data_IF_818586489993
#
_entry.id   IF_818586489993
#
_cell.length_a   1.000
_cell.length_b   1.000
_cell.length_c   1.000
_cell.angle_alpha   90.00
_cell.angle_beta   90.00
_cell.angle_gamma   90.00
#
_symmetry.space_group_name_H-M   'P 1'
#
loop_
_entity.id
_entity.type
_entity.pdbx_description
1 polymer ?
#
# COMPACT_ATOMS: atom_id res chain seq x y z
N UNK A 1 18.87 -23.93 11.01
CA UNK A 1 18.18 -23.03 9.88
C UNK A 1 18.38 -24.42 8.75
N UNK A 2 18.30 -24.19 7.80
CA UNK A 2 17.80 -25.06 6.54
C UNK A 2 17.43 -24.92 5.54
N UNK A 3 18.27 -25.84 4.46
CA UNK A 3 17.49 -25.35 2.86
C UNK A 3 16.78 -26.87 2.62
N UNK A 4 15.63 -26.64 1.57
CA UNK A 4 15.35 -27.92 0.87
C UNK A 4 15.70 -28.00 -0.57
N UNK A 5 15.43 -29.03 -1.01
CA UNK A 5 15.82 -29.52 -2.71
C UNK A 5 15.13 -30.25 -3.12
N UNK A 6 14.60 -30.11 -4.02
CA UNK A 6 13.87 -30.83 -5.28
C UNK A 6 14.27 -30.56 -6.62
N UNK A 7 14.78 -31.94 -7.01
CA UNK A 7 14.93 -32.11 -8.80
C UNK A 7 14.00 -32.05 -9.35
N UNK A 8 14.45 -31.69 -10.57
CA UNK A 8 13.40 -30.98 -11.70
C UNK A 8 12.43 -32.41 -11.78
N UNK A 9 12.55 -33.60 -11.65
CA UNK A 9 12.34 -34.80 -12.01
C UNK A 9 11.62 -35.55 -11.05
N UNK A 10 11.54 -34.79 -9.67
CA UNK A 10 11.25 -35.81 -8.65
C UNK A 10 11.68 -37.17 -8.14
N UNK A 11 12.73 -37.00 -8.88
CA UNK A 11 14.00 -38.55 -8.54
C UNK A 11 14.29 -38.52 -7.14
N UNK A 12 14.42 -37.49 -6.77
CA UNK A 12 14.89 -37.48 -5.37
C UNK A 12 14.48 -35.85 -4.61
N UNK A 13 14.52 -35.73 -3.49
CA UNK A 13 14.30 -34.85 -2.27
C UNK A 13 15.88 -34.52 -1.39
N UNK A 14 15.65 -33.30 -0.81
CA UNK A 14 17.24 -33.16 0.21
C UNK A 14 16.97 -32.39 1.09
N UNK A 15 17.26 -32.49 2.02
CA UNK A 15 17.42 -31.46 3.03
C UNK A 15 18.61 -31.15 3.53
N UNK A 16 19.47 -30.08 3.88
CA UNK A 16 20.75 -29.81 4.89
C UNK A 16 20.11 -28.86 5.52
N UNK A 17 20.64 -28.81 7.04
CA UNK A 17 20.37 -28.29 8.14
C UNK A 17 21.42 -27.73 8.76
N UNK A 18 21.35 -27.23 9.65
CA UNK A 18 22.25 -26.64 10.87
C UNK A 18 21.72 -26.44 12.14
N UNK A 19 22.06 -27.09 13.43
CA UNK A 19 22.60 -26.89 14.86
C UNK A 19 22.89 -26.11 15.48
N UNK A 20 23.13 -25.30 16.64
CA UNK A 20 24.18 -25.22 17.00
C UNK A 20 25.48 -26.07 17.58
N UNK A 21 25.19 -27.37 17.62
CA UNK A 21 25.98 -28.11 17.68
C UNK A 21 26.64 -29.27 16.43
N UNK A 22 25.16 -29.71 15.12
CA UNK A 22 25.63 -30.50 13.94
C UNK A 22 25.38 -29.79 13.37
N UNK A 23 25.71 -30.08 12.07
CA UNK A 23 25.62 -30.30 10.23
C UNK A 23 24.56 -31.16 9.97
N UNK A 24 23.86 -31.61 9.07
CA UNK A 24 23.70 -33.15 8.38
C UNK A 24 22.67 -33.05 7.07
N UNK A 25 22.90 -33.96 6.65
CA UNK A 25 22.45 -33.70 4.87
C UNK A 25 21.13 -34.91 5.04
N UNK A 26 20.02 -34.94 4.04
CA UNK A 26 19.33 -36.32 3.85
C UNK A 26 19.30 -36.08 2.89
N UNK A 27 19.23 -37.09 1.55
CA UNK A 27 18.68 -37.23 0.78
C UNK A 27 17.54 -38.10 0.42
N UNK A 28 16.54 -38.49 0.21
CA UNK A 28 15.81 -39.59 -0.18
C UNK A 28 15.18 -39.65 -2.15
N UNK A 29 16.03 -40.19 -2.12
CA UNK A 29 15.06 -41.14 -3.72
C UNK A 29 15.38 -42.80 -3.49
N UNK A 30 14.90 -43.34 -5.00
CA UNK A 30 15.35 -44.55 -5.51
C UNK A 30 16.34 -44.98 -5.94
N UNK A 31 16.85 -46.22 -5.48
CA UNK A 31 17.92 -46.59 -5.96
C UNK A 31 18.43 -47.02 -7.12
N UNK A 32 16.84 -47.37 -8.15
CA UNK A 32 17.04 -47.19 -9.38
C UNK A 32 16.55 -45.87 -10.00
N UNK A 33 16.65 -44.86 -9.39
CA UNK A 33 16.02 -43.07 -10.11
C UNK A 33 14.68 -42.87 -10.35
N UNK A 34 13.76 -43.91 -9.59
CA UNK A 34 12.49 -43.91 -10.20
C UNK A 34 12.26 -42.43 -9.53
N UNK A 35 10.98 -41.89 -10.36
CA UNK A 35 10.55 -40.52 -9.50
C UNK A 35 10.01 -41.19 -8.44
N UNK A 36 9.83 -40.12 -7.68
CA UNK A 36 8.82 -39.95 -6.31
C UNK A 36 8.03 -39.86 -6.38
N UNK A 37 6.82 -39.79 -4.62
CA UNK A 37 5.29 -39.26 -5.30
C UNK A 37 5.38 -37.67 -5.60
N UNK A 38 4.49 -37.16 -6.43
CA UNK A 38 4.26 -36.04 -6.67
C UNK A 38 4.23 -34.99 -5.33
N UNK A 39 3.49 -35.72 -4.31
CA UNK A 39 3.41 -35.14 -2.81
C UNK A 39 5.10 -35.04 -2.05
N UNK A 40 5.85 -36.06 -2.18
CA UNK A 40 7.42 -35.82 -1.96
C UNK A 40 7.98 -34.44 -2.35
N UNK A 41 8.59 -34.05 -1.32
CA UNK A 41 9.18 -32.76 -1.26
C UNK A 41 10.22 -32.85 -0.16
N UNK A 42 10.65 -31.51 -0.31
CA UNK A 42 12.40 -31.65 0.74
C UNK A 42 11.90 -31.07 1.99
N UNK A 43 10.09 -30.47 2.28
CA UNK A 43 10.38 -30.14 3.38
C UNK A 43 9.47 -31.34 3.91
N UNK A 44 8.42 -31.63 3.64
CA UNK A 44 7.29 -32.60 4.24
C UNK A 44 8.55 -33.62 4.44
N UNK A 45 9.35 -34.17 3.78
CA UNK A 45 10.04 -35.47 3.91
C UNK A 45 11.50 -35.75 3.77
N UNK A 46 12.37 -35.22 3.63
CA UNK A 46 13.78 -35.48 3.79
C UNK A 46 13.73 -34.03 5.18
N UNK A 47 13.30 -33.24 5.11
CA UNK A 47 13.36 -32.07 6.27
C UNK A 47 12.88 -32.67 7.75
N UNK A 48 11.37 -33.65 7.56
CA UNK A 48 11.12 -34.35 8.21
C UNK A 48 11.93 -34.94 8.93
N UNK A 49 12.65 -35.87 8.05
CA UNK A 49 13.64 -37.38 8.46
C UNK A 49 14.65 -36.66 9.00
N UNK A 50 15.28 -35.42 8.43
CA UNK A 50 16.12 -34.58 9.36
C UNK A 50 16.23 -34.44 10.75
N UNK A 51 14.69 -33.97 10.82
CA UNK A 51 14.33 -33.27 12.42
C UNK A 51 14.59 -34.33 13.37
N UNK A 52 13.99 -35.90 12.85
CA UNK A 52 13.96 -36.83 13.48
C UNK A 52 15.15 -37.36 14.30
N UNK A 53 15.83 -37.94 13.32
CA UNK A 53 17.28 -38.11 14.00
C UNK A 53 18.13 -37.23 14.51
N UNK A 54 17.62 -35.63 14.13
CA UNK A 54 18.68 -34.91 15.62
C UNK A 54 18.27 -34.66 16.13
N UNK A 55 16.83 -34.72 16.80
CA UNK A 55 16.10 -34.72 17.69
C UNK A 55 16.45 -35.83 19.04
N UNK A 56 16.79 -36.98 17.80
CA UNK A 56 17.08 -38.20 18.93
C UNK A 56 18.63 -37.95 19.54
N UNK A 57 19.47 -37.73 18.22
CA UNK A 57 20.43 -36.94 18.53
C UNK A 57 20.77 -35.77 19.68
N UNK A 58 20.02 -35.19 19.76
CA UNK A 58 19.88 -34.17 21.06
C UNK A 58 19.69 -34.40 22.21
N UNK A 59 18.63 -35.53 22.07
CA UNK A 59 17.87 -36.00 23.50
C UNK A 59 19.13 -37.27 24.03
N UNK A 60 19.64 -38.10 23.26
CA UNK A 60 20.74 -38.96 23.55
C UNK A 60 22.09 -38.69 24.19
N UNK A 61 22.50 -37.23 23.90
CA UNK A 61 23.82 -36.60 24.04
C UNK A 61 22.89 -35.38 25.48
N UNK A 62 21.61 -35.14 25.61
CA UNK A 62 21.33 -33.80 26.08
C UNK A 62 22.19 -32.96 25.54
N UNK A 63 21.88 -32.53 24.45
CA UNK A 63 21.88 -31.04 23.68
C UNK A 63 21.42 -30.19 24.55
N UNK A 64 21.64 -28.62 25.19
CA UNK A 64 21.30 -27.80 24.97
C UNK A 64 21.10 -26.76 24.22
N UNK A 65 19.73 -26.07 23.65
CA UNK A 65 20.19 -25.01 22.72
C UNK A 65 20.85 -24.11 22.65
N UNK A 66 21.56 -23.66 21.61
CA UNK A 66 22.96 -22.83 21.61
C UNK A 66 22.36 -22.36 20.29
N UNK A 67 23.14 -21.26 20.04
CA UNK A 67 23.17 -20.58 18.78
C UNK A 67 24.31 -21.27 17.69
N UNK A 68 23.61 -21.40 16.46
CA UNK A 68 24.92 -21.78 15.47
C UNK A 68 26.33 -20.98 15.69
N UNK A 69 26.17 -19.37 15.34
CA UNK A 69 27.25 -18.54 15.20
C UNK A 69 27.27 -18.14 16.93
N UNK A 70 28.82 -18.15 17.50
CA UNK A 70 29.17 -17.57 18.44
C UNK A 70 28.77 -16.15 19.07
N UNK A 71 28.96 -15.38 17.34
CA UNK A 71 28.96 -13.90 17.03
C UNK A 71 27.36 -13.18 17.14
N UNK A 72 27.26 -11.77 17.39
CA UNK A 72 25.91 -11.08 16.14
C UNK A 72 26.64 -10.86 15.06
N UNK A 73 26.23 -10.01 13.77
CA UNK A 73 25.88 -9.80 12.78
C UNK A 73 27.58 -9.41 12.27
N UNK A 74 27.83 -8.01 13.38
CA UNK A 74 28.41 -7.08 13.17
C UNK A 74 29.62 -7.54 13.83
N UNK A 75 30.12 -8.62 14.54
CA UNK A 75 31.34 -9.43 14.41
C UNK A 75 31.74 -9.87 13.71
N UNK A 76 30.49 -10.75 12.68
CA UNK A 76 31.26 -11.18 11.34
C UNK A 76 31.15 -9.81 10.20
N UNK A 77 31.11 -8.67 9.90
CA UNK A 77 31.28 -7.62 9.19
C UNK A 77 30.39 -7.29 8.49
N UNK A 78 29.13 -7.81 9.17
CA UNK A 78 27.75 -7.31 8.63
C UNK A 78 27.71 -5.81 9.20
N UNK A 79 26.19 -5.23 8.45
CA UNK A 79 26.06 -4.12 8.68
C UNK A 79 24.42 -4.27 8.00
N UNK A 80 23.95 -3.65 9.36
CA UNK A 80 22.15 -3.43 9.13
C UNK A 80 21.82 -2.14 8.12
N UNK A 81 21.21 -2.65 7.04
CA UNK A 81 21.16 -1.45 5.78
C UNK A 81 19.41 -1.82 5.10
N UNK A 82 19.14 -0.21 4.99
CA UNK A 82 17.47 -0.60 4.81
C UNK A 82 17.57 0.23 3.19
N UNK A 83 16.85 -1.01 2.17
CA UNK A 83 17.20 -0.87 0.97
C UNK A 83 15.93 -1.01 0.59
N UNK A 84 15.40 -0.42 -1.00
CA UNK A 84 14.25 -0.30 -1.69
C UNK A 84 14.12 -2.04 -1.83
N UNK A 85 13.00 -2.46 -1.57
CA UNK A 85 12.38 -3.89 -2.07
C UNK A 85 12.62 -4.67 -3.60
N UNK A 86 12.59 -2.90 -4.14
CA UNK A 86 12.55 -3.24 -6.02
C UNK A 86 13.89 -3.48 -6.43
N UNK A 87 14.92 -1.94 -6.31
CA UNK A 87 15.92 -1.63 -6.83
C UNK A 87 17.04 -2.60 -6.50
N UNK A 88 17.42 -2.63 -4.66
CA UNK A 88 18.64 -3.30 -4.00
C UNK A 88 18.85 -2.12 -3.10
N UNK A 89 18.69 -0.77 -4.07
CA UNK A 89 19.77 0.18 -3.60
C UNK A 89 18.97 1.23 -2.18
N UNK A 90 20.05 1.74 -1.68
CA UNK A 90 19.55 2.70 -0.47
C UNK A 90 18.07 2.85 -0.56
N UNK A 91 17.46 2.70 0.53
CA UNK A 91 15.96 3.22 0.56
C UNK A 91 15.89 4.78 0.39
N UNK A 92 14.57 5.57 -0.48
CA UNK A 92 14.45 6.87 -0.41
C UNK A 92 13.11 7.01 0.23
N UNK A 93 12.81 8.40 0.86
CA UNK A 93 11.28 8.98 1.36
C UNK A 93 10.13 8.05 0.30
N UNK A 94 10.48 7.80 -1.25
CA UNK A 94 9.64 7.41 -2.36
C UNK A 94 9.54 5.94 -1.88
N UNK A 95 10.62 5.11 -1.59
CA UNK A 95 10.08 4.06 -1.41
C UNK A 95 9.36 3.78 -0.34
N UNK A 96 9.85 4.09 1.13
CA UNK A 96 8.45 4.27 1.77
C UNK A 96 6.83 4.29 2.08
N UNK A 97 6.84 4.94 0.85
CA UNK A 97 5.51 5.56 0.22
C UNK A 97 5.30 4.64 -1.20
N UNK A 98 5.88 4.02 -1.42
CA UNK A 98 5.61 3.26 -2.91
C UNK A 98 4.32 2.54 -2.87
N UNK A 99 3.48 3.26 -4.22
CA UNK A 99 2.41 3.04 -4.59
C UNK A 99 1.94 1.62 -4.82
N UNK A 100 2.81 0.76 -5.60
CA UNK A 100 2.58 -1.03 -5.60
C UNK A 100 2.75 -1.67 -4.15
N UNK A 101 3.20 -1.24 -2.81
CA UNK A 101 3.31 -1.48 -1.67
C UNK A 101 4.88 -2.45 -1.47
N UNK A 102 5.51 -2.59 -2.39
CA UNK A 102 6.77 -3.43 -2.58
C UNK A 102 7.59 -2.94 -1.05
N UNK A 103 7.71 -1.65 -0.93
CA UNK A 103 8.42 -0.42 0.57
C UNK A 103 9.61 -0.89 0.59
N UNK A 104 9.91 -0.84 1.41
CA UNK A 104 11.71 -1.03 1.72
C UNK A 104 11.22 -2.56 2.84
N UNK A 105 13.23 -3.16 2.40
CA UNK A 105 13.35 -3.95 3.26
C UNK A 105 14.69 -3.77 4.21
N UNK A 106 14.70 -4.18 5.71
CA UNK A 106 15.61 -4.26 6.05
C UNK A 106 16.46 -5.28 6.13
N UNK A 107 17.46 -5.44 6.16
CA UNK A 107 18.70 -6.65 6.63
C UNK A 107 20.22 -6.61 6.39
N UNK A 108 20.50 -7.86 6.73
CA UNK A 108 22.26 -7.26 7.38
C UNK A 108 22.97 -8.05 5.51
N UNK A 109 23.87 -6.85 5.50
CA UNK A 109 24.59 -6.81 4.29
C UNK A 109 26.36 -6.96 4.56
N UNK A 110 26.97 -7.39 4.02
CA UNK A 110 28.56 -7.61 4.24
C UNK A 110 28.90 -6.09 3.99
N UNK A 111 29.53 -5.07 5.05
CA UNK A 111 29.94 -4.07 4.39
C UNK A 111 30.24 -3.72 3.63
N UNK A 112 31.49 -4.38 3.05
CA UNK A 112 31.66 -3.86 1.84
C UNK A 112 30.97 -4.23 0.40
N UNK A 113 29.62 -4.95 0.55
CA UNK A 113 28.51 -5.05 -0.82
C UNK A 113 27.60 -3.84 -0.06
N UNK A 114 27.57 -3.21 0.61
CA UNK A 114 26.23 -2.32 0.94
C UNK A 114 26.12 -1.37 -0.02
N UNK A 115 25.09 -1.36 -0.70
CA UNK A 115 25.04 -0.07 -1.46
C UNK A 115 24.98 1.08 -1.39
N UNK A 116 25.87 1.96 -2.19
CA UNK A 116 26.28 3.28 -1.80
C UNK A 116 25.52 4.73 -2.79
N UNK A 117 24.50 4.03 -3.52
CA UNK A 117 23.35 4.42 -4.53
C UNK A 117 21.95 4.90 -3.44
N UNK A 118 21.79 5.53 -3.47
CA UNK A 118 19.88 5.78 -3.36
C UNK A 118 18.84 5.90 -4.43
N UNK A 119 18.07 4.83 -4.17
CA UNK A 119 17.22 4.44 -4.99
C UNK A 119 16.79 4.93 -6.23
N UNK A 120 16.96 5.31 -7.20
CA UNK A 120 16.91 5.82 -8.36
C UNK A 120 15.62 5.22 -9.31
N UNK A 121 14.98 3.97 -9.42
CA UNK A 121 13.37 3.67 -9.03
C UNK A 121 12.21 4.42 -9.03
N UNK A 122 12.18 4.32 -7.37
CA UNK A 122 11.33 5.56 -6.99
C UNK A 122 11.17 6.74 -7.12
N UNK A 123 10.14 7.19 -7.35
CA UNK A 123 10.29 9.02 -7.56
C UNK A 123 8.53 9.35 -6.85
N UNK A 124 8.89 10.61 -6.22
CA UNK A 124 7.63 11.00 -5.33
C UNK A 124 6.85 11.91 -6.23
N UNK A 125 5.54 11.18 -6.71
CA UNK A 125 4.66 12.15 -7.82
C UNK A 125 3.69 12.34 -6.91
N UNK A 126 2.63 13.29 -7.15
CA UNK A 126 1.61 13.27 -6.59
C UNK A 126 0.86 12.88 -7.90
N UNK A 127 0.03 11.57 -6.81
CA UNK A 127 -1.38 10.69 -8.10
C UNK A 127 -2.65 11.32 -7.83
N UNK A 128 -3.36 11.29 -8.45
CA UNK A 128 -4.78 11.32 -8.11
C UNK A 128 -5.56 9.99 -7.17
N UNK A 129 -5.18 9.84 -5.88
CA UNK A 129 -6.33 8.13 -5.46
C UNK A 129 -7.54 7.68 -6.15
N UNK A 130 -8.31 8.85 -7.31
CA UNK A 130 -9.14 7.94 -7.32
C UNK A 130 -8.64 7.36 -8.67
N UNK A 131 -7.88 7.70 -9.36
CA UNK A 131 -7.80 6.95 -11.06
C UNK A 131 -5.95 5.96 -10.22
N UNK A 132 -5.04 6.18 -9.65
CA UNK A 132 -3.70 5.89 -9.22
C UNK A 132 -3.25 6.45 -10.35
N UNK A 133 -3.43 7.41 -11.22
CA UNK A 133 -2.52 8.45 -11.90
C UNK A 133 -2.20 9.69 -11.93
N UNK A 134 -1.09 9.88 -12.81
CA UNK A 134 -0.64 11.75 -12.21
C UNK A 134 -1.72 12.04 -12.29
N UNK A 135 -1.94 13.50 -10.83
CA UNK A 135 -2.51 14.39 -10.59
C UNK A 135 -2.76 15.00 -11.64
N UNK A 136 -4.02 15.72 -12.79
CA UNK A 136 -4.12 16.82 -13.23
C UNK A 136 -4.42 18.05 -12.43
N UNK A 137 -4.24 18.94 -13.39
CA UNK A 137 -4.73 20.06 -13.33
C UNK A 137 -5.95 20.36 -12.49
N UNK A 138 -6.89 19.23 -12.63
CA UNK A 138 -8.46 18.87 -12.03
C UNK A 138 -8.48 18.03 -11.36
N UNK A 139 -7.65 17.32 -10.56
CA UNK A 139 -7.87 16.66 -9.65
C UNK A 139 -8.11 17.12 -8.41
N UNK A 140 -9.33 17.09 -7.35
CA UNK A 140 -9.62 17.57 -6.15
C UNK A 140 -8.00 17.60 -5.19
N UNK A 141 -7.67 18.63 -4.61
CA UNK A 141 -6.80 18.37 -3.58
C UNK A 141 -6.75 17.21 -2.43
N UNK A 142 -8.11 17.16 -1.83
CA UNK A 142 -8.91 15.53 -1.02
C UNK A 142 -7.73 14.31 -1.82
N UNK A 143 -8.02 14.29 -3.35
CA UNK A 143 -7.87 12.81 -3.89
C UNK A 143 -6.16 12.99 -4.34
N UNK A 144 -5.39 14.38 -3.98
CA UNK A 144 -4.12 14.49 -4.51
C UNK A 144 -3.40 13.83 -3.30
N UNK A 145 -2.19 12.87 -3.57
CA UNK A 145 -1.65 12.07 -2.49
C UNK A 145 0.36 12.06 -3.13
N UNK A 146 0.90 12.26 -2.39
CA UNK A 146 2.49 12.23 -3.17
C UNK A 146 2.58 10.61 -2.72
N UNK A 147 3.10 10.17 -3.76
CA UNK A 147 3.13 8.34 -3.49
C UNK A 147 4.69 8.42 -4.61
N UNK A 148 5.50 7.72 -3.61
CA UNK A 148 6.48 6.58 -4.62
C UNK A 148 6.08 5.76 -5.47
N UNK A 149 6.19 6.53 -7.11
CA UNK A 149 5.85 5.33 -8.27
C UNK A 149 7.42 4.79 -8.77
N UNK A 150 6.94 3.82 -9.30
CA UNK A 150 8.74 3.22 -9.71
C UNK A 150 8.45 4.02 -11.06
N UNK A 151 9.53 4.60 -11.83
CA UNK A 151 9.98 4.72 -12.98
C UNK A 151 11.43 3.88 -13.03
N UNK A 152 11.20 3.16 -14.75
CA UNK A 152 12.59 2.59 -14.96
C UNK A 152 13.68 4.11 -15.69
N UNK A 153 14.58 4.13 -15.02
CA UNK A 153 15.78 4.90 -15.25
C UNK A 153 16.51 4.64 -16.71
N UNK A 154 17.13 5.32 -17.44
CA UNK A 154 17.67 5.27 -18.45
C UNK A 154 18.37 4.08 -18.63
N UNK A 155 18.61 3.44 -19.95
CA UNK A 155 19.30 2.45 -19.51
C UNK A 155 18.93 1.10 -18.89
N UNK A 156 17.98 1.05 -18.47
CA UNK A 156 17.44 -0.17 -17.30
C UNK A 156 17.23 -1.20 -18.60
N UNK A 157 17.49 -2.48 -17.99
CA UNK A 157 17.15 -3.38 -19.34
C UNK A 157 15.49 -4.16 -19.34
N UNK A 158 14.78 -3.76 -18.12
CA UNK A 158 13.22 -3.83 -18.76
C UNK A 158 12.39 -2.77 -19.58
N UNK A 159 13.55 -1.59 -19.72
CA UNK A 159 12.70 -0.42 -20.35
C UNK A 159 12.62 -1.05 -21.71
N UNK A 160 13.56 -1.91 -22.02
CA UNK A 160 13.34 -2.85 -23.53
C UNK A 160 11.56 -3.09 -24.03
N UNK A 161 11.36 -3.33 -22.56
CA UNK A 161 9.84 -4.10 -22.57
C UNK A 161 8.87 -3.32 -22.30
N UNK A 162 9.37 -2.06 -22.11
CA UNK A 162 7.70 -0.97 -22.36
C UNK A 162 7.39 -0.64 -23.73
N UNK A 163 6.25 -0.45 -23.77
CA UNK A 163 5.18 -0.41 -24.67
C UNK A 163 5.23 -1.52 -26.14
N UNK A 164 5.74 -2.59 -25.44
CA UNK A 164 5.66 -4.24 -26.25
C UNK A 164 4.45 -4.80 -25.73
N UNK A 165 4.14 -6.10 -26.52
CA UNK A 165 3.39 -7.29 -25.54
C UNK A 165 3.58 -7.43 -24.08
N UNK A 166 4.85 -7.06 -23.70
CA UNK A 166 5.20 -7.26 -22.15
C UNK A 166 4.63 -6.13 -21.06
N UNK A 167 4.38 -4.68 -21.82
CA UNK A 167 4.07 -3.40 -20.99
C UNK A 167 2.96 -3.89 -19.89
N UNK A 168 1.90 -4.80 -19.78
CA UNK A 168 0.74 -5.04 -19.23
C UNK A 168 1.53 -6.09 -18.06
N UNK A 169 2.58 -7.01 -18.27
CA UNK A 169 3.21 -7.54 -16.82
C UNK A 169 4.32 -6.43 -16.39
N UNK A 170 4.71 -5.40 -17.14
CA UNK A 170 5.41 -4.52 -16.21
C UNK A 170 4.44 -3.15 -15.50
N UNK A 171 3.30 -3.45 -16.25
CA UNK A 171 2.54 -2.27 -15.36
C UNK A 171 1.80 -3.14 -13.93
N UNK A 172 1.82 -4.65 -14.25
CA UNK A 172 1.45 -5.58 -13.19
C UNK A 172 2.21 -5.93 -11.80
N UNK A 173 3.39 -5.67 -11.98
CA UNK A 173 4.16 -5.44 -11.08
C UNK A 173 5.02 -4.57 -10.80
N UNK A 174 5.41 -3.35 -11.71
CA UNK A 174 6.19 -2.29 -11.23
C UNK A 174 4.63 -1.37 -11.17
N UNK A 175 3.58 -1.20 -11.33
CA UNK A 175 3.01 -0.18 -11.68
C UNK A 175 3.19 0.75 -13.49
N UNK A 176 1.80 1.18 -13.36
CA UNK A 176 2.03 1.86 -15.11
C UNK A 176 2.90 2.99 -15.48
N UNK A 177 3.39 3.51 -14.51
CA UNK A 177 4.73 4.29 -15.10
C UNK A 177 6.04 3.65 -15.09
N UNK A 178 5.92 2.20 -14.93
CA UNK A 178 7.57 1.11 -15.09
C UNK A 178 7.36 0.97 -16.65
N UNK A 179 5.73 1.05 -17.35
CA UNK A 179 5.37 0.57 -18.67
C UNK A 179 5.68 1.45 -19.55
N UNK A 180 5.50 3.32 -18.92
CA UNK A 180 5.85 4.31 -20.39
C UNK A 180 6.84 4.69 -20.68
N UNK A 181 7.66 3.99 -20.53
CA UNK A 181 9.11 4.31 -20.91
C UNK A 181 9.78 4.74 -19.68
N UNK A 182 11.42 5.09 -20.67
CA UNK A 182 11.91 6.22 -19.61
C UNK A 182 11.91 7.41 -19.43
N UNK A 183 10.61 7.74 -18.50
CA UNK A 183 10.50 9.09 -17.72
C UNK A 183 8.92 9.58 -18.06
N UNK A 184 8.64 10.01 -16.62
CA UNK A 184 7.25 10.64 -16.64
C UNK A 184 6.74 10.97 -17.85
N UNK A 185 7.10 11.90 -18.74
CA UNK A 185 6.97 12.85 -19.66
C UNK A 185 6.05 11.67 -20.76
N UNK A 186 5.71 10.58 -20.90
CA UNK A 186 4.56 9.36 -21.38
C UNK A 186 4.00 9.29 -20.44
N UNK A 187 3.53 9.27 -19.29
CA UNK A 187 2.68 9.06 -18.03
C UNK A 187 1.40 9.60 -18.39
N UNK A 188 0.25 9.18 -18.75
CA UNK A 188 -0.93 9.43 -18.76
C UNK A 188 -1.44 10.28 -17.10
N UNK A 189 -2.13 11.26 -17.24
CA UNK A 189 -2.32 12.18 -16.27
C UNK A 189 -3.75 12.25 -16.02
N UNK A 190 -4.58 11.86 -14.71
CA UNK A 190 -5.64 11.17 -14.34
C UNK A 190 -6.68 11.70 -15.37
N UNK A 191 -7.28 10.56 -15.82
CA UNK A 191 -8.89 11.04 -16.80
C UNK A 191 -9.89 11.31 -16.07
N UNK A 192 -9.81 10.67 -14.83
CA UNK A 192 -11.17 10.83 -14.23
C UNK A 192 -11.69 12.28 -13.75
N UNK A 193 -10.55 13.18 -13.31
CA UNK A 193 -11.00 15.02 -13.09
C UNK A 193 -10.24 15.38 -14.70
N UNK A 194 -10.97 16.06 -15.59
CA UNK A 194 -10.72 16.78 -16.58
C UNK A 194 -11.52 17.84 -17.25
N UNK A 195 -12.47 18.63 -15.98
CA UNK A 195 -12.79 19.71 -16.13
C UNK A 195 -13.06 20.75 -15.08
N UNK A 196 -12.88 22.49 -14.44
CA UNK A 196 -12.71 22.55 -13.23
C UNK A 196 -14.31 22.45 -13.16
N UNK A 197 -14.61 21.68 -11.87
CA UNK A 197 -15.75 22.11 -11.66
C UNK A 197 -15.90 19.76 -10.56
N UNK A 198 -15.44 19.13 -10.49
CA UNK A 198 -15.48 18.06 -10.39
C UNK A 198 -15.36 17.47 -9.02
N UNK A 199 -14.94 18.65 -8.29
CA UNK A 199 -14.59 18.66 -6.47
C UNK A 199 -15.86 18.98 -6.00
N UNK A 200 -16.47 19.18 -6.46
CA UNK A 200 -17.79 19.85 -5.68
C UNK A 200 -18.98 18.73 -5.08
N UNK A 201 -18.54 17.44 -5.48
CA UNK A 201 -19.97 16.65 -5.54
C UNK A 201 -19.43 15.60 -4.49
N UNK A 202 -17.85 15.62 -4.19
CA UNK A 202 -17.52 14.62 -2.77
C UNK A 202 -18.07 15.30 -1.47
N UNK A 203 -17.37 16.69 -1.84
CA UNK A 203 -17.05 17.54 -0.30
C UNK A 203 -19.09 17.89 0.11
N UNK A 204 -19.75 17.99 -1.12
CA UNK A 204 -21.30 18.30 -0.83
C UNK A 204 -21.47 16.59 -0.22
N UNK A 205 -21.33 15.28 -1.00
CA UNK A 205 -22.09 14.39 -0.43
C UNK A 205 -21.76 13.76 0.79
N UNK A 206 -20.06 14.31 1.09
CA UNK A 206 -19.69 13.15 2.06
C UNK A 206 -19.89 13.84 3.85
N UNK A 207 -19.41 15.83 3.39
CA UNK A 207 -19.39 16.41 4.65
C UNK A 207 -20.57 17.27 4.59
N UNK A 208 -21.20 18.00 3.65
CA UNK A 208 -21.93 19.18 4.20
C UNK A 208 -23.47 18.73 3.80
N UNK A 209 -23.78 17.86 3.24
CA UNK A 209 -25.03 17.06 3.20
C UNK A 209 -25.49 16.68 4.67
N UNK A 210 -24.66 15.53 5.31
CA UNK A 210 -24.92 15.41 6.66
C UNK A 210 -24.80 16.57 7.41
N UNK A 211 -23.90 17.58 7.15
CA UNK A 211 -23.83 18.76 8.38
C UNK A 211 -25.36 19.35 8.02
N UNK A 212 -25.73 19.57 7.01
CA UNK A 212 -26.86 20.43 6.80
C UNK A 212 -28.16 19.57 7.27
N UNK A 213 -27.92 18.63 7.38
CA UNK A 213 -29.00 17.42 7.75
C UNK A 213 -28.91 17.62 9.19
N UNK A 214 -27.78 17.85 10.08
CA UNK A 214 -27.96 17.77 11.46
C UNK A 214 -28.01 19.30 12.13
N UNK A 215 -27.76 20.31 11.06
CA UNK A 215 -28.31 21.81 11.05
C UNK A 215 -29.72 21.91 11.13
N UNK A 216 -30.61 21.34 10.26
CA UNK A 216 -31.73 21.54 9.90
C UNK A 216 -32.61 20.78 10.89
N UNK A 217 -32.09 19.94 12.06
CA UNK A 217 -32.37 19.17 12.64
C UNK A 217 -32.45 20.48 14.13
N UNK A 218 -31.26 20.71 14.01
CA UNK A 218 -31.30 21.70 15.14
C UNK A 218 -32.27 23.18 15.26
N UNK A 219 -32.58 23.46 14.04
CA UNK A 219 -33.04 24.65 13.92
C UNK A 219 -34.35 24.04 13.82
N UNK A 220 -35.23 23.02 13.38
CA UNK A 220 -36.16 23.28 13.92
C UNK A 220 -36.95 22.44 14.93
N UNK A 221 -35.51 22.62 16.02
CA UNK A 221 -36.21 21.98 17.20
C UNK A 221 -36.52 23.47 17.79
N UNK A 222 -35.11 24.30 17.72
CA UNK A 222 -35.44 25.95 17.77
C UNK A 222 -36.53 26.10 17.55
N UNK A 223 -36.82 26.15 16.48
CA UNK A 223 -38.48 26.64 15.36
C UNK A 223 -39.72 26.20 16.91
N UNK A 224 -39.67 25.28 17.08
CA UNK A 224 -40.68 24.47 18.00
C UNK A 224 -40.62 24.93 19.44
N UNK A 225 -39.45 26.04 19.94
CA UNK A 225 -39.37 26.85 21.08
C UNK A 225 -39.88 28.01 21.09
N UNK A 226 -40.40 28.36 19.36
CA UNK A 226 -40.58 30.21 19.26
C UNK A 226 -41.97 29.75 19.10
N UNK A 227 -42.60 31.01 19.54
CA UNK A 227 -44.04 31.17 19.38
C UNK A 227 -44.47 31.61 18.20
N UNK A 228 -45.38 31.13 17.59
CA UNK A 228 -45.82 30.70 15.85
C UNK A 228 -46.27 32.79 15.74
N UNK A 229 -45.59 33.49 14.70
CA UNK A 229 -45.91 34.51 14.00
C UNK A 229 -45.08 35.65 14.22
N UNK A 230 -44.08 35.22 15.16
CA UNK A 230 -42.85 36.21 15.38
C UNK A 230 -41.94 36.30 14.57
N UNK A 231 -41.55 37.66 13.90
CA UNK A 231 -40.59 37.50 13.07
C UNK A 231 -39.72 36.94 12.68
N UNK A 232 -39.12 36.49 14.45
CA UNK A 232 -37.81 35.33 14.53
C UNK A 232 -38.71 34.06 14.13
N UNK A 233 -39.65 33.19 14.13
CA UNK A 233 -40.26 32.04 14.21
C UNK A 233 -40.41 32.13 12.16
N UNK A 234 -41.28 33.32 11.31
CA UNK A 234 -41.17 32.98 10.20
C UNK A 234 -39.88 33.43 9.33
N UNK A 235 -38.85 34.26 9.85
CA UNK A 235 -37.15 33.91 9.68
C UNK A 235 -37.10 32.26 9.68
N UNK A 236 -37.02 31.71 10.34
CA UNK A 236 -36.33 30.72 10.66
C UNK A 236 -36.64 29.52 9.98
N UNK A 237 -38.45 29.46 9.60
CA UNK A 237 -39.14 29.05 9.05
C UNK A 237 -38.42 28.76 7.64
N UNK A 238 -38.33 30.70 7.11
CA UNK A 238 -37.85 30.55 5.81
C UNK A 238 -36.53 30.11 5.53
N UNK A 239 -35.87 30.31 6.22
CA UNK A 239 -34.31 29.86 5.84
C UNK A 239 -34.17 28.38 6.12
N UNK A 240 -35.47 27.53 6.70
CA UNK A 240 -35.61 25.98 7.16
C UNK A 240 -35.75 25.34 5.69
N UNK A 241 -37.06 26.39 4.87
CA UNK A 241 -37.35 25.73 3.72
C UNK A 241 -36.57 26.17 2.74
N UNK A 242 -35.69 26.76 2.39
CA UNK A 242 -34.68 27.07 1.67
C UNK A 242 -33.77 26.17 1.75
N UNK A 243 -33.22 26.11 2.89
CA UNK A 243 -31.96 25.11 2.32
C UNK A 243 -32.85 23.44 2.43
N UNK A 244 -33.97 22.85 2.60
CA UNK A 244 -34.51 21.90 2.53
C UNK A 244 -34.72 21.97 0.82
N UNK A 245 -35.35 23.33 0.53
CA UNK A 245 -35.17 23.21 -1.30
C UNK A 245 -33.90 22.66 -1.98
N UNK A 246 -32.90 23.66 -1.60
CA UNK A 246 -31.51 23.79 -2.06
C UNK A 246 -31.43 22.01 -2.12
N UNK A 247 -31.15 21.39 -1.22
CA UNK A 247 -30.85 19.91 -0.64
C UNK A 247 -31.59 19.05 -1.87
N UNK A 248 -32.92 19.44 -1.92
CA UNK A 248 -33.70 18.53 -3.16
C UNK A 248 -33.70 18.59 -4.39
N UNK A 249 -32.64 19.90 -4.72
CA UNK A 249 -32.30 19.98 -5.95
C UNK A 249 -30.79 19.62 -6.49
N UNK A 250 -29.96 18.24 -5.61
CA UNK A 250 -28.74 18.39 -5.88
C UNK A 250 -27.72 19.43 -6.16
N UNK A 251 -27.27 20.45 -4.77
CA UNK A 251 -27.13 21.35 -5.17
C UNK A 251 -25.25 20.88 -5.30
N UNK A 252 -25.11 22.23 -5.79
CA UNK A 252 -23.25 22.45 -5.95
C UNK A 252 -22.80 23.18 -4.96
N UNK A 253 -21.73 23.13 -4.52
CA UNK A 253 -20.38 23.25 -3.24
C UNK A 253 -21.40 24.58 -2.58
N UNK A 254 -21.15 25.86 -3.47
CA UNK A 254 -21.44 27.01 -2.62
C UNK A 254 -22.76 27.20 -2.73
N UNK A 255 -23.85 27.02 -3.06
CA UNK A 255 -24.86 27.13 -3.23
C UNK A 255 -25.60 26.01 -1.45
N UNK A 256 -25.12 24.94 -1.89
CA UNK A 256 -25.82 24.33 -0.31
C UNK A 256 -24.73 25.01 0.94
N UNK A 257 -23.44 25.62 0.74
CA UNK A 257 -23.01 26.61 2.12
C UNK A 257 -23.29 27.31 2.27
N UNK A 258 -23.90 28.07 0.84
CA UNK A 258 -24.64 29.56 1.11
C UNK A 258 -26.20 29.52 2.08
N UNK A 259 -27.11 28.25 1.74
CA UNK A 259 -28.26 28.03 2.30
C UNK A 259 -27.72 27.63 3.68
N UNK A 260 -26.67 27.11 4.40
CA UNK A 260 -26.65 26.39 5.48
C UNK A 260 -26.10 27.79 6.14
N UNK A 261 -25.48 29.04 6.09
CA UNK A 261 -24.95 29.72 6.36
C UNK A 261 -26.38 30.87 6.62
N UNK A 262 -27.22 30.94 5.58
CA UNK A 262 -28.49 31.84 5.74
C UNK A 262 -29.21 30.93 7.30
N UNK A 263 -29.21 30.23 6.75
CA UNK A 263 -29.95 29.11 8.59
C UNK A 263 -28.86 29.60 9.44
N UNK A 264 -27.81 29.45 9.53
CA UNK A 264 -27.39 29.62 10.91
C UNK A 264 -27.22 30.70 11.39
N UNK A 265 -27.62 31.96 10.36
CA UNK A 265 -27.46 33.20 10.85
C UNK A 265 -29.53 33.48 11.36
N UNK A 266 -30.30 32.95 10.68
CA UNK A 266 -31.80 32.96 11.38
C UNK A 266 -31.54 32.21 12.26
N UNK A 267 -31.02 31.04 12.96
CA UNK A 267 -30.74 30.12 14.45
C UNK A 267 -30.03 31.55 14.96
N UNK A 268 -29.27 32.25 14.95
CA UNK A 268 -28.85 33.35 16.11
C UNK A 268 -29.66 34.48 16.37
N UNK A 269 -30.44 34.99 14.96
CA UNK A 269 -31.28 36.04 14.78
C UNK A 269 -32.44 35.52 15.79
N UNK A 270 -32.67 34.63 15.99
CA UNK A 270 -34.36 33.93 16.70
C UNK A 270 -33.08 33.50 18.37
N UNK A 271 -32.67 33.82 18.59
CA UNK A 271 -32.13 33.81 20.08
C UNK A 271 -32.51 34.73 20.89
N UNK A 272 -33.18 34.39 21.92
CA UNK A 272 -33.79 35.36 22.41
C UNK A 272 -32.49 36.78 23.91
#
# INVERSE_FOLDING_TARGET
>A
AGKTGTNSEQKGVFFSGLTGWYSGAVWIGHDNYKALSSKTTGGNSAARLWQIFMERIHQDKNLQNRDILDGGPESYGLVRVTTCAVSGQLATEACRHDAMGYGTVTDYVAREAAPQVSCQMHQNITTCTASNMIAGPYCPPETRATRGVLVLPQGHPLARFANTQYANVLSQYLGPYAAAGSGLATAQTCTLHTHGGDYGQGIVTNTLLPDAQVLLIQASAQLAALPPGTPQYDGLLGAINNLNSVISQNPGLDTLAGAMGILTQAMAAAMP
#
